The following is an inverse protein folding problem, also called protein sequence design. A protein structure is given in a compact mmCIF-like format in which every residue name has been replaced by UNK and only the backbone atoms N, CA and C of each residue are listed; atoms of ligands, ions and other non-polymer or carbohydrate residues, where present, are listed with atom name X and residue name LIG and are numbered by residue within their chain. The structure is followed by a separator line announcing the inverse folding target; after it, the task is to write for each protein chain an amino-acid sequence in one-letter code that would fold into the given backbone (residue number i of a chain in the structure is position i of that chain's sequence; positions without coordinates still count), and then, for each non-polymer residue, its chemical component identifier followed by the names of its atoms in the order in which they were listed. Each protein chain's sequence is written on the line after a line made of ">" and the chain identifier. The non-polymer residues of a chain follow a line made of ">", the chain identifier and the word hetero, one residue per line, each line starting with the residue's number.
data_IF_418615626815
#
_entry.id   IF_418615626815
#
_cell.length_a   1.000
_cell.length_b   1.000
_cell.length_c   1.000
_cell.angle_alpha   90.00
_cell.angle_beta   90.00
_cell.angle_gamma   90.00
#
_symmetry.space_group_name_H-M   'P 1'
#
loop_
_entity.id
_entity.type
_entity.pdbx_description
1 polymer ?
#
# COMPACT_ATOMS: atom_id res chain seq x y z
N UNK A 1 69.69 32.17 -33.30
CA UNK A 1 69.94 31.36 -32.15
C UNK A 1 68.43 31.50 -31.79
N UNK A 2 67.26 30.54 -31.74
CA UNK A 2 66.13 30.57 -31.69
C UNK A 2 65.93 29.94 -30.80
N UNK A 3 65.40 30.23 -29.74
CA UNK A 3 65.20 29.57 -28.43
C UNK A 3 63.60 28.68 -28.68
N UNK A 4 63.65 27.39 -28.56
CA UNK A 4 61.70 27.06 -28.48
C UNK A 4 61.74 26.57 -27.64
N UNK A 5 60.55 27.45 -26.60
CA UNK A 5 59.70 27.27 -25.34
C UNK A 5 58.74 26.60 -25.54
N UNK A 6 58.61 25.19 -25.01
CA UNK A 6 57.48 24.23 -24.81
C UNK A 6 56.71 24.47 -24.00
N UNK A 7 55.38 24.83 -24.54
CA UNK A 7 54.39 24.65 -23.76
C UNK A 7 53.60 23.55 -23.33
N UNK A 8 54.10 22.71 -22.28
CA UNK A 8 53.67 21.67 -21.77
C UNK A 8 52.10 21.62 -21.34
N UNK A 9 50.95 21.58 -22.47
CA UNK A 9 49.60 21.28 -21.26
C UNK A 9 49.40 19.93 -20.80
N UNK A 10 49.25 20.10 -19.35
CA UNK A 10 49.09 19.15 -18.87
C UNK A 10 47.44 18.99 -18.38
N UNK A 11 47.06 18.19 -19.05
CA UNK A 11 45.08 17.84 -19.06
C UNK A 11 45.00 17.00 -17.86
N UNK A 12 44.24 17.96 -17.34
CA UNK A 12 44.01 17.20 -15.95
C UNK A 12 42.30 16.83 -16.14
N UNK A 13 42.36 15.11 -16.08
CA UNK A 13 41.12 14.42 -15.49
C UNK A 13 40.73 14.46 -14.84
N UNK A 14 39.26 15.38 -15.00
CA UNK A 14 38.39 15.42 -13.89
C UNK A 14 37.79 13.47 -13.60
N UNK A 15 38.08 12.97 -12.42
CA UNK A 15 37.01 12.18 -12.36
C UNK A 15 35.90 12.48 -10.99
N UNK A 16 35.13 12.63 -12.21
CA UNK A 16 33.62 12.77 -11.16
C UNK A 16 33.42 11.28 -10.63
N UNK A 17 33.20 11.58 -8.90
CA UNK A 17 33.26 10.59 -7.58
C UNK A 17 31.40 10.54 -8.23
N UNK A 18 31.14 9.27 -8.63
CA UNK A 18 29.85 9.06 -8.29
C UNK A 18 29.70 8.36 -6.86
N UNK A 19 29.22 9.60 -6.48
CA UNK A 19 28.63 9.33 -4.76
C UNK A 19 27.34 8.11 -4.42
N UNK A 20 27.59 7.22 -3.60
CA UNK A 20 26.56 6.56 -3.51
C UNK A 20 25.39 7.50 -3.56
N UNK A 21 24.28 6.57 -3.93
CA UNK A 21 23.38 6.85 -3.83
C UNK A 21 22.45 6.93 -2.61
N UNK A 22 21.69 8.51 -2.29
CA UNK A 22 21.33 7.67 -0.34
C UNK A 22 20.38 6.52 -0.59
N UNK A 23 20.69 5.72 0.41
CA UNK A 23 20.40 4.19 0.51
C UNK A 23 18.90 4.63 0.61
N UNK A 24 17.44 4.17 -0.49
CA UNK A 24 16.60 3.87 -0.01
C UNK A 24 16.26 2.56 1.21
N UNK A 25 15.40 3.62 2.10
CA UNK A 25 14.88 2.27 3.20
C UNK A 25 14.38 1.37 2.80
N UNK A 26 14.89 0.17 2.88
CA UNK A 26 15.05 -1.01 1.95
C UNK A 26 13.38 -1.46 2.50
N UNK A 27 12.74 -1.27 1.44
CA UNK A 27 11.21 -1.97 0.76
C UNK A 27 10.82 -3.11 1.69
N UNK A 28 10.27 -3.25 2.80
CA UNK A 28 9.63 -4.49 3.10
C UNK A 28 8.52 -5.11 2.29
N UNK A 29 8.83 -6.62 1.80
CA UNK A 29 8.11 -7.47 1.47
C UNK A 29 6.98 -7.45 2.87
N UNK A 30 5.40 -7.20 2.02
CA UNK A 30 3.91 -7.63 2.76
C UNK A 30 4.40 -8.90 3.54
N UNK A 31 4.00 -9.32 4.85
CA UNK A 31 3.34 -10.60 5.55
C UNK A 31 2.77 -11.06 4.36
N UNK A 32 2.80 -12.30 4.19
CA UNK A 32 2.10 -13.39 3.58
C UNK A 32 0.51 -14.03 4.07
N UNK A 33 -0.80 -13.49 3.37
CA UNK A 33 -1.83 -14.26 3.98
C UNK A 33 -2.46 -14.93 2.58
N UNK A 34 -3.70 -15.54 3.68
CA UNK A 34 -4.49 -16.82 2.93
C UNK A 34 -5.77 -16.56 3.94
N UNK A 35 -6.88 -15.84 3.27
CA UNK A 35 -7.43 -15.20 3.78
C UNK A 35 -8.97 -15.51 3.69
N UNK A 36 -9.96 -15.80 4.19
CA UNK A 36 -11.41 -16.27 3.24
C UNK A 36 -12.58 -14.48 2.71
N UNK A 37 -12.60 -14.83 1.62
CA UNK A 37 -13.38 -13.63 1.13
C UNK A 37 -14.92 -14.07 1.38
N UNK A 38 -15.69 -12.90 1.50
CA UNK A 38 -16.80 -12.64 2.04
C UNK A 38 -17.68 -13.09 0.75
N UNK A 39 -17.49 -13.25 -0.42
CA UNK A 39 -17.68 -13.74 -1.35
C UNK A 39 -17.80 -15.00 -1.96
N UNK A 40 -16.78 -15.88 -0.84
CA UNK A 40 -16.49 -16.86 -1.23
C UNK A 40 -15.14 -17.40 -1.72
N UNK A 41 -15.00 -18.85 -1.33
CA UNK A 41 -13.28 -18.62 -1.67
C UNK A 41 -11.93 -18.22 -0.79
N UNK A 42 -11.08 -18.20 -0.81
CA UNK A 42 -10.06 -18.00 -0.44
C UNK A 42 -9.01 -16.66 -1.15
N UNK A 43 -8.47 -15.89 -0.60
CA UNK A 43 -7.35 -14.62 -1.04
C UNK A 43 -6.03 -14.87 -0.50
N UNK A 44 -5.08 -15.05 -1.46
CA UNK A 44 -3.82 -15.01 -0.89
C UNK A 44 -3.21 -13.67 -1.18
N UNK A 45 -1.95 -13.35 -0.80
CA UNK A 45 -1.24 -12.14 -1.10
C UNK A 45 -0.32 -12.44 -2.58
N UNK A 46 -0.21 -13.74 -2.78
CA UNK A 46 0.21 -14.22 -3.99
C UNK A 46 -0.77 -14.25 -5.08
N UNK A 47 -1.62 -14.26 -4.96
CA UNK A 47 -3.16 -13.77 -5.78
C UNK A 47 -3.32 -12.73 -6.53
N UNK A 48 -2.81 -11.54 -6.01
CA UNK A 48 -2.63 -10.37 -5.78
C UNK A 48 -1.44 -9.66 -7.29
N UNK A 49 -0.28 -10.45 -6.73
CA UNK A 49 0.44 -10.33 -7.68
C UNK A 49 0.23 -9.82 -9.21
N UNK A 50 1.24 -8.44 -9.16
CA UNK A 50 1.17 -7.91 -10.67
C UNK A 50 0.15 -6.65 -10.53
N UNK A 51 -0.36 -6.48 -9.53
CA UNK A 51 -1.38 -5.12 -8.87
C UNK A 51 -0.88 -4.40 -7.97
N UNK A 52 -1.27 -3.09 -7.99
CA UNK A 52 -1.32 -2.12 -6.72
C UNK A 52 -2.56 -2.61 -5.37
N UNK A 53 -2.10 -2.79 -4.40
CA UNK A 53 -3.12 -3.16 -3.80
C UNK A 53 -3.18 -2.28 -2.60
N UNK A 54 -4.28 -1.51 -2.24
CA UNK A 54 -4.40 -1.06 -0.90
C UNK A 54 -5.24 -1.99 -0.29
N UNK A 55 -4.51 -2.44 1.13
CA UNK A 55 -5.27 -3.33 2.05
C UNK A 55 -5.51 -2.24 3.32
N UNK A 56 -6.95 -2.08 3.90
CA UNK A 56 -7.09 -1.69 4.90
C UNK A 56 -7.62 -2.83 5.75
N UNK A 57 -7.00 -3.04 7.28
CA UNK A 57 -7.76 -3.07 8.84
C UNK A 57 -8.58 -2.51 9.15
N UNK A 58 -9.58 -3.07 9.48
CA UNK A 58 -10.94 -2.35 10.33
C UNK A 58 -11.83 -3.23 10.93
N UNK A 59 -12.61 -2.52 11.58
CA UNK A 59 -13.60 -3.19 12.20
C UNK A 59 -15.25 -2.48 11.97
N UNK A 60 -16.18 -3.68 12.22
CA UNK A 60 -17.60 -3.03 12.26
C UNK A 60 -17.97 -2.28 12.91
N UNK A 61 -17.37 -2.19 14.23
CA UNK A 61 -17.30 -1.57 15.63
C UNK A 61 -16.61 -0.06 15.37
N UNK A 62 -15.82 -0.13 14.64
CA UNK A 62 -14.82 0.83 14.74
C UNK A 62 -15.06 2.49 14.25
N UNK A 63 -15.98 3.17 14.83
CA UNK A 63 -16.28 4.68 14.10
C UNK A 63 -15.70 5.05 13.28
N UNK A 64 -13.89 5.43 13.80
CA UNK A 64 -13.93 6.33 12.61
C UNK A 64 -13.55 5.68 11.36
N UNK A 65 -13.21 3.62 11.57
CA UNK A 65 -13.39 3.05 9.91
C UNK A 65 -14.79 3.25 9.44
N UNK A 66 -16.22 3.31 10.16
CA UNK A 66 -17.53 3.53 9.42
C UNK A 66 -17.57 4.86 8.36
N UNK A 67 -16.74 5.70 9.13
CA UNK A 67 -16.72 7.40 8.64
C UNK A 67 -16.19 7.38 7.46
N UNK A 68 -14.86 6.19 7.33
CA UNK A 68 -13.97 6.45 5.97
C UNK A 68 -14.38 5.55 4.71
N UNK A 69 -15.81 4.69 5.05
CA UNK A 69 -16.30 3.89 4.09
C UNK A 69 -16.64 4.74 2.77
N UNK A 70 -17.07 5.91 2.55
CA UNK A 70 -17.63 6.40 1.76
C UNK A 70 -16.48 7.13 0.92
N UNK A 71 -15.79 7.52 1.33
CA UNK A 71 -14.57 7.56 0.52
C UNK A 71 -13.47 6.67 0.27
N UNK A 72 -13.36 5.05 0.93
CA UNK A 72 -12.99 4.12 -0.34
C UNK A 72 -13.80 3.70 -0.84
N UNK A 73 -15.07 4.16 -0.93
CA UNK A 73 -15.72 3.59 -1.81
C UNK A 73 -15.38 4.63 -3.23
N UNK A 74 -15.50 5.87 -2.75
CA UNK A 74 -15.06 6.93 -4.12
C UNK A 74 -13.33 6.41 -4.87
N UNK A 75 -12.72 6.43 -3.76
CA UNK A 75 -11.59 5.83 -4.26
C UNK A 75 -11.53 4.99 -4.98
N UNK A 76 -11.73 3.03 -4.76
CA UNK A 76 -11.75 2.30 -5.32
C UNK A 76 -12.55 2.83 -6.79
N UNK A 77 -13.71 2.94 -7.10
CA UNK A 77 -14.20 3.26 -8.52
C UNK A 77 -13.45 4.02 -9.11
N UNK A 78 -12.65 5.29 -8.45
CA UNK A 78 -11.68 5.97 -9.27
C UNK A 78 -10.55 5.23 -9.76
N UNK A 79 -10.31 4.36 -9.02
CA UNK A 79 -8.91 3.61 -9.49
C UNK A 79 -9.14 2.07 -9.90
N UNK A 80 -9.85 1.35 -9.37
CA UNK A 80 -10.09 0.11 -10.11
C UNK A 80 -9.89 0.46 -11.30
N UNK A 81 -10.46 0.94 -12.39
CA UNK A 81 -10.06 0.82 -14.08
C UNK A 81 -8.66 0.84 -14.13
N UNK A 82 -8.05 1.95 -13.42
CA UNK A 82 -6.26 1.64 -13.38
C UNK A 82 -5.91 0.46 -13.21
N UNK A 83 -6.16 -0.27 -12.95
CA UNK A 83 -5.60 -2.14 -11.86
C UNK A 83 -5.38 -2.33 -10.82
N UNK A 84 -5.87 -1.07 -9.99
CA UNK A 84 -5.75 -1.11 -8.63
C UNK A 84 -6.91 -2.02 -7.81
N UNK A 85 -6.33 -2.79 -6.79
CA UNK A 85 -7.32 -3.71 -6.09
C UNK A 85 -7.27 -3.11 -4.61
N UNK A 86 -8.62 -2.97 -4.02
CA UNK A 86 -8.76 -2.32 -2.62
C UNK A 86 -9.63 -3.36 -2.25
N UNK A 87 -9.03 -3.88 -0.46
CA UNK A 87 -9.28 -4.80 0.30
C UNK A 87 -9.74 -4.43 1.33
N UNK A 88 -10.36 -4.33 1.89
CA UNK A 88 -11.03 -4.32 3.63
C UNK A 88 -10.77 -5.93 4.18
N UNK A 89 -9.64 -5.87 4.99
CA UNK A 89 -9.45 -6.92 6.08
C UNK A 89 -10.31 -6.64 7.38
N UNK A 90 -11.09 -7.68 7.54
CA UNK A 90 -12.28 -7.22 8.61
C UNK A 90 -11.76 -7.71 10.08
N UNK A 91 -11.53 -7.11 11.04
CA UNK A 91 -10.67 -7.88 11.81
C UNK A 91 -12.00 -8.10 13.22
N UNK A 92 -11.88 -9.02 13.98
CA UNK A 92 -13.00 -8.70 15.46
C UNK A 92 -14.15 -8.10 15.63
N UNK A 93 -15.05 -8.56 14.06
CA UNK A 93 -15.88 -8.07 13.87
C UNK A 93 -17.84 -8.94 13.63
N UNK A 94 -17.07 -9.93 14.78
CA UNK A 94 -18.62 -11.24 14.58
C UNK A 94 -18.38 -12.54 13.18
N UNK A 95 -19.09 -13.27 13.13
CA UNK A 95 -19.76 -13.87 11.52
C UNK A 95 -19.77 -13.31 10.77
N UNK A 96 -19.04 -14.48 9.62
CA UNK A 96 -19.38 -13.90 8.11
C UNK A 96 -20.41 -13.45 7.83
N UNK A 97 -21.66 -14.00 8.05
CA UNK A 97 -22.98 -13.57 7.61
C UNK A 97 -23.13 -11.84 8.18
N UNK A 98 -22.95 -11.80 9.37
CA UNK A 98 -22.96 -10.93 10.28
C UNK A 98 -21.87 -9.64 9.64
N UNK A 99 -20.33 -9.86 9.24
CA UNK A 99 -20.13 -8.69 8.34
C UNK A 99 -20.80 -8.71 6.95
N UNK A 100 -21.09 -9.91 6.20
CA UNK A 100 -21.52 -9.69 4.57
C UNK A 100 -22.98 -8.77 5.21
N UNK A 101 -23.67 -8.71 6.37
CA UNK A 101 -25.06 -8.14 6.47
C UNK A 101 -24.31 -6.45 6.31
N UNK A 102 -23.54 -5.82 6.97
CA UNK A 102 -22.59 -5.01 7.63
C UNK A 102 -22.17 -3.99 6.02
N UNK A 103 -21.37 -5.06 5.28
CA UNK A 103 -21.17 -4.85 3.61
C UNK A 103 -22.53 -4.45 2.89
N UNK A 104 -23.58 -5.44 3.56
CA UNK A 104 -24.60 -4.60 2.17
C UNK A 104 -25.49 -3.16 2.92
N UNK A 105 -25.52 -3.43 4.09
CA UNK A 105 -25.90 -1.73 5.14
C UNK A 105 -24.93 -0.61 4.23
N UNK A 106 -23.99 -0.89 4.32
CA UNK A 106 -22.97 0.39 3.96
C UNK A 106 -22.96 0.38 2.41
N UNK A 107 -23.18 -0.65 1.97
CA UNK A 107 -22.94 -0.65 0.61
C UNK A 107 -21.15 -0.57 0.19
N UNK A 108 -20.23 -1.72 0.79
CA UNK A 108 -19.13 -1.42 0.59
C UNK A 108 -19.05 -1.96 -0.54
N UNK A 109 -18.04 -1.63 -1.78
CA UNK A 109 -18.52 -1.55 -3.22
C UNK A 109 -16.93 -2.96 -3.36
N UNK A 110 -16.01 -2.70 -2.64
CA UNK A 110 -14.43 -3.48 -2.22
C UNK A 110 -14.97 -4.87 -1.89
N UNK A 111 -13.59 -5.32 -2.01
CA UNK A 111 -13.50 -6.70 -1.49
C UNK A 111 -13.35 -6.91 -0.25
N UNK A 112 -13.82 -8.21 0.70
CA UNK A 112 -14.06 -7.69 2.23
C UNK A 112 -13.36 -9.27 2.24
N UNK A 113 -11.88 -9.11 3.22
CA UNK A 113 -12.21 -10.69 3.59
C UNK A 113 -11.86 -10.76 5.20
N UNK A 114 -12.05 -11.63 5.95
CA UNK A 114 -12.56 -12.29 6.85
C UNK A 114 -10.80 -12.33 7.54
N UNK A 115 -10.51 -11.21 8.33
CA UNK A 115 -9.18 -11.26 9.35
C UNK A 115 -8.88 -11.89 10.29
N UNK A 116 -7.70 -12.54 10.48
CA UNK A 116 -7.26 -13.65 12.13
C UNK A 116 -6.69 -12.80 12.50
N UNK A 117 -5.84 -13.18 13.86
CA UNK A 117 -5.38 -12.27 15.19
C UNK A 117 -3.77 -12.58 14.36
N UNK A 118 -3.40 -13.64 13.43
CA UNK A 118 -1.64 -13.88 13.07
C UNK A 118 -1.79 -12.98 12.26
N UNK A 119 -2.60 -12.81 11.10
CA UNK A 119 -2.40 -11.83 9.91
C UNK A 119 -2.44 -10.15 10.04
N UNK A 120 -3.51 -10.19 11.61
CA UNK A 120 -2.78 -9.03 11.72
C UNK A 120 -1.86 -8.67 12.95
N UNK A 121 -0.66 -9.47 13.56
CA UNK A 121 -0.15 -9.19 14.04
C UNK A 121 1.25 -9.34 13.28
N UNK A 122 0.81 -10.07 11.76
CA UNK A 122 1.93 -10.30 11.21
C UNK A 122 2.20 -8.56 10.03
N UNK A 123 1.08 -8.03 10.13
CA UNK A 123 1.18 -6.86 9.41
C UNK A 123 1.47 -5.65 10.48
N UNK A 124 1.21 -6.21 11.85
CA UNK A 124 1.75 -5.40 12.93
C UNK A 124 0.23 -4.08 12.92
N UNK A 125 -0.89 -4.58 12.81
CA UNK A 125 -2.06 -3.49 13.30
C UNK A 125 -2.68 -3.71 14.74
N UNK A 126 -1.57 -3.97 15.50
CA UNK A 126 -1.78 -3.90 16.86
C UNK A 126 -2.07 -2.59 17.74
N UNK A 127 -1.59 -1.54 16.97
CA UNK A 127 -1.99 0.15 17.21
C UNK A 127 -3.27 0.57 17.21
N UNK A 128 -3.76 -0.52 16.78
CA UNK A 128 -5.48 -0.37 16.14
C UNK A 128 -5.88 0.09 14.98
N UNK A 129 -7.31 0.40 14.24
CA UNK A 129 -8.26 0.64 13.22
C UNK A 129 -8.61 1.80 13.39
N UNK A 130 -8.44 2.44 11.91
CA UNK A 130 -8.10 1.76 10.72
C UNK A 130 -6.65 1.61 10.43
N UNK A 131 -5.95 0.32 9.72
CA UNK A 131 -4.63 1.17 9.71
C UNK A 131 -4.42 0.46 7.90
N UNK A 132 -4.22 1.32 7.19
CA UNK A 132 -3.93 1.16 5.89
C UNK A 132 -2.70 0.67 5.34
N UNK A 133 -2.63 -0.07 4.28
CA UNK A 133 -1.27 -0.42 3.94
C UNK A 133 -1.46 -0.36 2.23
N UNK A 134 -0.58 0.16 1.47
CA UNK A 134 -0.02 -0.22 -0.04
C UNK A 134 0.65 -0.36 -0.29
N UNK A 135 0.43 -1.52 -1.18
CA UNK A 135 1.40 -2.98 -1.67
C UNK A 135 1.74 -2.65 -3.35
N UNK A 136 3.17 -2.27 -3.75
CA UNK A 136 3.35 -2.75 -5.16
C UNK A 136 2.89 -3.77 -6.13
N UNK A 137 3.55 -3.66 -7.12
CA UNK A 137 2.60 -5.28 -8.18
C UNK A 137 3.58 -6.07 -7.14
N UNK A 138 5.07 -6.04 -6.78
CA UNK A 138 5.72 -7.27 -6.41
C UNK A 138 5.05 -7.38 -4.98
N UNK A 139 4.01 -7.00 -4.32
CA UNK A 139 3.46 -7.18 -2.64
C UNK A 139 4.80 -6.32 -1.53
N UNK A 140 5.53 -5.53 -2.39
CA UNK A 140 6.27 -4.65 -1.08
C UNK A 140 5.35 -3.59 -0.92
N UNK A 141 5.54 -3.27 0.68
CA UNK A 141 4.95 -2.26 1.35
C UNK A 141 5.85 -1.07 0.74
N UNK A 142 5.11 -0.11 0.27
CA UNK A 142 5.11 1.26 0.07
C UNK A 142 4.78 2.10 1.40
N UNK A 143 3.40 2.16 1.49
CA UNK A 143 3.47 2.60 2.99
C UNK A 143 2.62 2.22 3.88
N UNK A 144 2.42 2.98 5.44
CA UNK A 144 1.49 2.55 6.06
C UNK A 144 1.17 3.51 6.96
N UNK A 145 -0.48 3.48 6.86
CA UNK A 145 -1.33 4.75 7.41
C UNK A 145 -2.41 4.09 8.52
N UNK A 146 -1.45 4.77 9.80
CA UNK A 146 -2.47 4.53 11.18
C UNK A 146 -3.80 5.58 11.28
N UNK A 147 -4.99 5.40 11.56
CA UNK A 147 -5.75 5.97 12.04
C UNK A 147 -6.49 6.68 10.30
N UNK A 148 -7.83 8.06 10.76
CA UNK A 148 -7.94 8.36 9.56
C UNK A 148 -7.81 9.89 10.06
N UNK A 149 -6.77 10.11 9.51
CA UNK A 149 -6.20 12.00 9.11
C UNK A 149 -7.09 12.37 7.99
N UNK A 150 -7.55 13.47 7.88
CA UNK A 150 -8.31 14.52 6.81
C UNK A 150 -7.41 14.28 5.83
N UNK A 151 -6.51 14.30 5.41
CA UNK A 151 -5.69 14.29 4.40
C UNK A 151 -5.31 12.36 3.77
N UNK A 152 -5.67 11.70 4.40
CA UNK A 152 -5.74 10.31 4.43
C UNK A 152 -5.52 10.00 2.62
N UNK A 153 -7.23 10.24 2.36
CA UNK A 153 -7.11 9.94 0.74
C UNK A 153 -6.13 10.60 -0.19
N UNK A 154 -5.93 11.69 0.07
CA UNK A 154 -4.93 12.61 -0.94
C UNK A 154 -3.74 11.75 -0.96
N UNK A 155 -3.14 11.60 0.24
CA UNK A 155 -1.94 10.47 0.36
C UNK A 155 -1.61 9.52 -0.46
N UNK A 156 -3.01 8.53 0.23
CA UNK A 156 -3.33 7.27 -0.95
C UNK A 156 -3.14 7.27 -2.43
N UNK A 157 -4.22 8.69 -2.47
CA UNK A 157 -3.84 8.59 -4.22
C UNK A 157 -2.68 8.93 -4.78
N UNK A 158 -1.42 9.66 -4.23
CA UNK A 158 -0.24 10.13 -4.36
C UNK A 158 0.48 9.03 -4.20
N UNK A 159 0.50 8.49 -3.48
CA UNK A 159 1.32 6.97 -3.32
C UNK A 159 0.78 5.66 -4.42
N UNK A 160 -0.51 5.52 -4.65
CA UNK A 160 -1.24 4.92 -6.07
C UNK A 160 -0.08 5.66 -7.68
N UNK A 161 -0.75 6.63 -7.52
CA UNK A 161 -0.55 7.45 -8.88
C UNK A 161 1.59 6.71 -8.97
N UNK A 162 1.88 7.46 -7.84
CA UNK A 162 3.74 6.75 -8.15
C UNK A 162 3.97 5.34 -8.43
N UNK A 163 2.95 4.67 -8.07
CA UNK A 163 3.18 3.24 -7.76
C UNK A 163 2.76 2.48 -9.33
N UNK A 164 1.99 3.53 -9.89
CA UNK A 164 1.59 2.67 -11.37
C UNK A 164 2.08 2.97 -12.28
N UNK A 165 3.24 4.41 -11.84
CA UNK A 165 4.27 5.15 -13.15
C UNK A 165 5.36 4.36 -13.42
N UNK A 166 5.84 3.19 -12.16
CA UNK A 166 7.04 2.18 -11.94
C UNK A 166 6.93 1.31 -12.78
#
# INVERSE_FOLDING_TARGET
>A
MKSFCFFLVTTALAVAACGPAPASKAAKAAPPFDLPDLNGGRVSLDSLKGKVVVVDFWATWCGPCIKEIPEYAEFYRKNQPRGIEVIGVVMDSGSPEEINDFVREYKIPYRQLVGDEKTGEAFGVNQGFPTTFVLDAKGTILTKMLGAPPTKFEKLQEVVDKALAS
#
